data_IF_581078004421
#
_entry.id   IF_581078004421
#
_cell.length_a   1.000
_cell.length_b   1.000
_cell.length_c   1.000
_cell.angle_alpha   90.00
_cell.angle_beta   90.00
_cell.angle_gamma   90.00
#
_symmetry.space_group_name_H-M   'P 1'
#
loop_
_entity.id
_entity.type
_entity.pdbx_description
1 polymer ?
#
# COMPACT_ATOMS: atom_id res chain seq x y z
N UNK A 1 35.53 -3.87 27.34
CA UNK A 1 34.46 -3.32 27.07
C UNK A 1 34.30 -2.72 25.61
N UNK A 2 33.45 -3.40 25.06
CA UNK A 2 33.36 -2.76 23.17
C UNK A 2 31.62 -2.34 23.40
N UNK A 3 31.68 -1.50 23.19
CA UNK A 3 30.53 -0.14 23.27
C UNK A 3 29.53 -0.51 21.64
N UNK A 4 28.33 -1.34 21.44
CA UNK A 4 27.48 -1.35 20.36
C UNK A 4 26.92 0.06 19.69
N UNK A 5 27.61 -0.36 18.77
CA UNK A 5 27.06 0.56 17.11
C UNK A 5 25.79 1.12 17.22
N UNK A 6 25.44 1.91 17.56
CA UNK A 6 23.90 1.96 17.13
C UNK A 6 24.05 2.26 15.35
N UNK A 7 23.03 1.52 14.89
CA UNK A 7 22.97 1.45 13.21
C UNK A 7 21.43 2.86 13.46
N UNK A 8 21.76 4.03 12.88
CA UNK A 8 20.46 4.74 12.30
C UNK A 8 20.05 4.51 11.11
N UNK A 9 19.28 3.71 11.34
CA UNK A 9 18.00 3.58 10.50
C UNK A 9 17.43 4.64 9.33
N UNK A 10 17.82 4.98 8.39
CA UNK A 10 17.21 6.13 7.81
C UNK A 10 15.66 6.04 7.39
N UNK A 11 14.92 6.64 8.34
CA UNK A 11 13.48 6.87 7.88
C UNK A 11 13.62 7.73 6.64
N UNK A 12 13.27 6.95 5.40
CA UNK A 12 13.46 7.85 3.86
C UNK A 12 12.17 8.32 3.96
N UNK A 13 12.33 9.59 3.99
CA UNK A 13 10.69 10.57 3.92
C UNK A 13 9.96 10.47 2.83
N UNK A 14 8.86 9.77 2.85
CA UNK A 14 8.15 9.44 1.32
C UNK A 14 7.08 10.67 1.61
N UNK A 15 7.00 11.39 0.82
CA UNK A 15 6.32 12.82 0.34
C UNK A 15 5.96 12.47 -1.19
N UNK A 16 4.12 12.77 -0.65
CA UNK A 16 3.06 12.43 -1.34
C UNK A 16 2.65 14.26 -1.62
N UNK A 17 1.95 14.40 -2.70
CA UNK A 17 1.10 15.85 -3.23
C UNK A 17 -0.88 15.34 -2.91
N UNK A 18 -0.74 16.80 -2.50
CA UNK A 18 -2.25 16.45 -2.20
C UNK A 18 -2.59 17.79 -2.80
N UNK A 19 -3.89 18.52 -3.84
CA UNK A 19 -4.00 19.65 -4.25
C UNK A 19 -5.73 19.54 -3.78
N UNK A 20 -5.85 20.60 -2.67
CA UNK A 20 -7.35 20.93 -1.94
C UNK A 20 -8.18 22.25 -3.13
N UNK A 21 -9.16 21.43 -2.55
CA UNK A 21 -10.50 23.24 -2.68
C UNK A 21 -10.92 23.51 -1.44
N UNK A 22 -11.38 24.62 -1.86
CA UNK A 22 -11.92 25.54 -0.87
C UNK A 22 -13.79 25.28 -0.73
N UNK A 23 -13.68 25.70 -2.16
CA UNK A 23 -15.47 25.05 -2.17
C UNK A 23 -15.27 24.15 -2.84
N UNK A 24 -15.19 23.39 -2.25
CA UNK A 24 -15.61 21.43 -2.85
C UNK A 24 -17.29 21.04 -2.05
N UNK A 25 -18.45 20.83 -3.01
CA UNK A 25 -19.46 20.45 -2.10
C UNK A 25 -19.15 19.29 -1.00
N UNK A 26 -18.15 18.65 -0.99
CA UNK A 26 -17.95 17.27 0.07
C UNK A 26 -16.68 17.83 0.70
N UNK A 27 -16.50 17.33 2.10
CA UNK A 27 -15.51 17.76 2.97
C UNK A 27 -14.60 16.68 3.38
N UNK A 28 -13.58 16.84 3.36
CA UNK A 28 -12.73 15.75 3.86
C UNK A 28 -12.74 14.36 4.69
N UNK A 29 -13.76 14.64 6.17
CA UNK A 29 -14.34 14.22 6.83
C UNK A 29 -15.39 13.16 6.27
N UNK A 30 -15.88 13.62 5.13
CA UNK A 30 -16.95 12.12 4.46
C UNK A 30 -15.98 10.75 3.56
N UNK A 31 -14.99 11.64 3.46
CA UNK A 31 -13.89 10.71 2.66
C UNK A 31 -13.18 9.98 3.57
N UNK A 32 -12.68 9.91 5.04
CA UNK A 32 -11.73 9.56 5.76
C UNK A 32 -12.31 8.05 6.03
N UNK A 33 -14.13 7.78 5.84
CA UNK A 33 -14.44 6.28 6.73
C UNK A 33 -14.41 5.38 5.29
N UNK A 34 -13.90 6.00 4.38
CA UNK A 34 -14.43 5.31 2.90
C UNK A 34 -12.38 4.87 3.04
N UNK A 35 -11.58 5.59 3.27
CA UNK A 35 -10.19 5.48 3.26
C UNK A 35 -10.12 4.41 4.43
N UNK A 36 -10.50 4.35 5.49
CA UNK A 36 -10.52 3.61 6.99
C UNK A 36 -10.80 2.11 6.49
N UNK A 37 -11.90 1.81 5.12
CA UNK A 37 -12.49 0.25 4.83
C UNK A 37 -11.38 0.23 4.48
N UNK A 38 -11.11 0.94 3.08
CA UNK A 38 -9.83 0.51 2.35
C UNK A 38 -8.43 0.31 2.93
N UNK A 39 -8.24 0.59 3.94
CA UNK A 39 -6.79 0.05 4.42
C UNK A 39 -7.23 -1.30 5.30
N UNK A 40 -7.94 -1.91 4.91
CA UNK A 40 -8.31 -2.97 5.41
C UNK A 40 -8.01 -3.71 4.19
N UNK A 41 -8.35 -4.02 3.33
CA UNK A 41 -7.80 -4.21 2.08
C UNK A 41 -6.74 -3.87 1.44
N UNK A 42 -5.84 -2.74 1.91
CA UNK A 42 -4.48 -2.50 1.51
C UNK A 42 -3.57 -1.40 2.32
N UNK A 43 -2.50 -2.07 2.96
CA UNK A 43 -1.57 -0.85 3.70
C UNK A 43 -1.03 0.11 3.06
N UNK A 44 -1.14 0.45 1.67
CA UNK A 44 -0.94 1.67 0.90
C UNK A 44 -1.84 2.26 1.51
N UNK A 45 -3.50 2.07 1.73
CA UNK A 45 -4.42 2.78 1.37
C UNK A 45 -4.79 3.62 3.05
N UNK A 46 -4.02 2.81 3.89
CA UNK A 46 -3.12 3.16 5.20
C UNK A 46 -2.35 4.33 5.13
N UNK A 47 -1.31 4.36 4.70
CA UNK A 47 -0.56 5.47 4.13
C UNK A 47 -1.02 6.66 3.55
N UNK A 48 -2.04 6.40 2.82
CA UNK A 48 -2.91 8.01 1.93
C UNK A 48 -3.66 8.30 2.94
N UNK A 49 -4.15 7.11 3.75
CA UNK A 49 -5.70 7.58 5.18
C UNK A 49 -4.82 8.32 6.47
N UNK A 50 -3.02 8.14 6.78
CA UNK A 50 -2.83 9.27 7.64
C UNK A 50 -1.74 10.21 7.07
N UNK A 51 -1.58 10.20 5.73
CA UNK A 51 -1.65 11.34 5.01
C UNK A 51 -2.59 12.87 4.77
N UNK A 52 -3.74 12.06 4.70
CA UNK A 52 -5.12 12.88 4.60
C UNK A 52 -5.56 13.41 6.00
N UNK A 53 -5.24 12.56 7.07
CA UNK A 53 -5.80 12.68 8.44
C UNK A 53 -4.81 14.00 8.65
N UNK A 54 -3.62 14.53 8.09
CA UNK A 54 -3.29 15.78 8.32
C UNK A 54 -3.78 16.98 8.41
N UNK A 55 -5.24 16.65 7.10
CA UNK A 55 -5.64 18.11 6.40
C UNK A 55 -7.02 17.73 6.96
N UNK A 56 -7.66 17.15 8.10
CA UNK A 56 -8.86 16.72 8.66
C UNK A 56 -9.82 17.89 9.46
N UNK A 57 -8.80 19.24 10.09
CA UNK A 57 -9.16 19.67 10.67
C UNK A 57 -9.56 21.12 9.72
N UNK A 58 -9.45 20.77 8.64
CA UNK A 58 -9.61 22.20 7.09
C UNK A 58 -11.25 21.61 6.67
N UNK A 59 -11.77 22.97 6.11
CA UNK A 59 -12.90 22.61 5.56
C UNK A 59 -12.87 22.56 4.06
N UNK A 60 -11.47 21.73 3.56
CA UNK A 60 -10.88 21.46 2.02
C UNK A 60 -10.93 20.06 1.75
N UNK A 61 -11.28 19.81 0.55
CA UNK A 61 -11.32 18.59 -0.28
C UNK A 61 -10.53 18.00 -0.62
N UNK A 62 -9.96 17.16 -0.80
CA UNK A 62 -8.42 16.41 -1.54
C UNK A 62 -9.33 16.18 -3.39
N UNK A 63 -9.18 16.92 -4.23
CA UNK A 63 -9.29 17.11 -5.86
C UNK A 63 -8.37 16.10 -6.54
N UNK A 64 -7.01 16.19 -5.93
CA UNK A 64 -6.16 14.96 -6.53
C UNK A 64 -4.73 14.57 -5.59
N UNK A 65 -4.83 13.44 -5.49
CA UNK A 65 -3.59 12.89 -4.76
C UNK A 65 -2.89 12.12 -5.69
N UNK A 66 -1.53 12.22 -4.91
CA UNK A 66 -0.07 12.18 -5.90
C UNK A 66 0.38 11.02 -4.91
N UNK A 67 0.57 9.70 -4.61
CA UNK A 67 1.48 9.14 -3.45
C UNK A 67 2.53 8.17 -4.41
N UNK A 68 3.71 7.85 -4.05
CA UNK A 68 4.51 7.21 -4.51
C UNK A 68 4.27 5.90 -4.12
N UNK A 69 4.26 5.02 -4.98
CA UNK A 69 4.16 3.16 -4.84
C UNK A 69 4.97 2.73 -4.47
N UNK A 70 6.10 2.92 -5.31
CA UNK A 70 7.71 2.37 -5.42
C UNK A 70 8.80 2.77 -6.36
N UNK A 71 9.19 3.76 -5.84
CA UNK A 71 10.62 4.50 -6.77
C UNK A 71 9.90 5.28 -7.66
N UNK A 72 10.08 5.48 -9.01
CA UNK A 72 9.19 6.31 -9.87
C UNK A 72 8.34 6.36 -10.11
N UNK A 73 7.03 4.69 -9.54
CA UNK A 73 6.06 4.96 -9.95
C UNK A 73 4.73 5.31 -8.80
N UNK A 74 3.97 6.49 -9.28
CA UNK A 74 3.07 6.94 -8.61
C UNK A 74 1.89 6.51 -8.89
N UNK A 75 1.04 6.43 -7.54
CA UNK A 75 -0.55 6.55 -7.63
C UNK A 75 -0.90 7.58 -8.04
N UNK A 76 -1.75 7.99 -8.45
CA UNK A 76 -2.58 9.09 -8.82
C UNK A 76 -4.21 9.07 -8.87
N UNK A 77 -5.22 9.12 -7.64
CA UNK A 77 -6.33 9.69 -6.95
C UNK A 77 -6.73 10.93 -7.06
N UNK A 78 -7.68 10.72 -8.86
CA UNK A 78 -8.45 12.21 -9.26
C UNK A 78 -9.67 11.74 -8.69
N UNK A 79 -10.45 12.64 -8.44
CA UNK A 79 -12.08 12.98 -8.06
C UNK A 79 -12.53 14.06 -8.93
N UNK A 80 -13.22 13.23 -9.36
CA UNK A 80 -13.77 14.48 -11.02
C UNK A 80 -16.11 13.73 -10.60
N UNK A 81 -16.40 14.91 -11.29
CA UNK A 81 -17.81 14.30 -11.56
C UNK A 81 -18.76 14.24 -10.35
N UNK A 82 -18.55 14.65 -9.30
CA UNK A 82 -19.57 14.44 -8.40
C UNK A 82 -21.14 14.76 -8.54
N UNK A 83 -21.77 13.76 -8.48
CA UNK A 83 -23.04 14.04 -8.23
C UNK A 83 -23.84 13.25 -6.47
N UNK A 84 -24.65 14.51 -5.87
CA UNK A 84 -25.32 13.77 -4.69
C UNK A 84 -26.32 12.68 -5.11
N UNK A 85 -26.31 11.40 -4.51
CA UNK A 85 -27.38 10.57 -4.99
C UNK A 85 -28.02 10.72 -3.99
N UNK A 86 -29.56 10.13 -3.91
CA UNK A 86 -30.66 10.09 -2.76
C UNK A 86 -30.40 8.73 -2.44
N UNK A 87 -30.50 8.37 -1.15
CA UNK A 87 -30.50 6.83 -0.65
C UNK A 87 -31.47 6.06 -2.00
N UNK A 88 -32.63 6.41 -2.69
CA UNK A 88 -33.51 5.74 -3.23
C UNK A 88 -33.28 6.20 -4.71
N UNK A 89 -31.80 6.72 -4.96
CA UNK A 89 -31.63 6.85 -6.64
C UNK A 89 -30.39 5.80 -6.69
N UNK A 90 -29.90 5.00 -5.68
CA UNK A 90 -28.71 3.97 -5.56
C UNK A 90 -29.62 2.81 -6.95
N UNK A 91 -28.63 2.51 -7.86
CA UNK A 91 -29.21 1.43 -8.42
C UNK A 91 -28.51 -0.17 -7.79
N UNK A 92 -29.32 -0.85 -7.27
CA UNK A 92 -29.22 -1.81 -7.13
C UNK A 92 -28.01 -3.10 -7.28
N UNK A 93 -27.59 -2.70 -8.39
CA UNK A 93 -26.61 -3.66 -9.04
C UNK A 93 -25.09 -3.15 -9.21
N UNK A 94 -25.39 -2.03 -8.40
CA UNK A 94 -23.89 -1.21 -8.30
C UNK A 94 -22.65 -2.23 -7.45
N UNK A 95 -23.56 -2.62 -6.35
CA UNK A 95 -22.85 -2.96 -5.41
C UNK A 95 -22.58 -4.95 -5.60
N UNK A 96 -23.47 -5.52 -6.48
CA UNK A 96 -23.58 -7.29 -6.73
C UNK A 96 -22.09 -7.96 -7.47
N UNK A 97 -21.31 -8.04 -6.99
CA UNK A 97 -20.76 -8.98 -7.51
C UNK A 97 -20.87 -10.08 -8.51
N UNK A 98 -20.08 -10.20 -10.00
CA UNK A 98 -20.87 -10.77 -10.91
C UNK A 98 -20.98 -12.39 -10.24
N UNK A 99 -20.89 -13.28 -11.14
CA UNK A 99 -21.31 -14.25 -10.47
C UNK A 99 -20.49 -15.43 -11.17
N UNK A 100 -19.11 -14.79 -12.26
CA UNK A 100 -17.94 -15.12 -12.38
C UNK A 100 -17.05 -14.68 -11.70
N UNK A 101 -16.69 -13.80 -10.76
CA UNK A 101 -16.01 -13.50 -9.88
C UNK A 101 -15.07 -14.62 -8.82
N UNK A 102 -14.17 -15.00 -9.19
CA UNK A 102 -13.47 -15.66 -8.26
C UNK A 102 -12.93 -14.76 -7.02
N UNK A 103 -13.24 -15.86 -5.67
CA UNK A 103 -12.46 -14.85 -4.72
C UNK A 103 -11.86 -15.44 -4.35
N UNK A 104 -10.28 -14.34 -4.59
CA UNK A 104 -8.82 -15.54 -4.62
C UNK A 104 -8.56 -14.60 -2.84
N UNK A 105 -7.79 -15.64 -1.97
CA UNK A 105 -8.03 -15.27 -0.57
C UNK A 105 -6.17 -14.18 -0.69
N UNK A 106 -6.53 -13.28 0.16
CA UNK A 106 -5.08 -12.71 0.01
C UNK A 106 -3.80 -13.36 0.19
N UNK A 107 -3.75 -14.46 1.20
CA UNK A 107 -2.91 -15.32 1.08
C UNK A 107 -2.53 -16.54 -0.46
N UNK A 108 -3.52 -16.84 -1.30
CA UNK A 108 -3.45 -17.19 -2.23
C UNK A 108 -3.28 -16.43 -3.41
N UNK A 109 -2.85 -15.32 -3.16
CA UNK A 109 -2.86 -13.73 -4.15
C UNK A 109 -1.58 -13.36 -3.83
N UNK A 110 -0.69 -14.00 -2.86
CA UNK A 110 0.43 -13.34 -2.40
C UNK A 110 1.43 -14.49 -2.69
N UNK A 111 0.77 -15.96 -3.08
CA UNK A 111 1.49 -17.20 -3.30
C UNK A 111 1.84 -17.04 -4.89
N UNK A 112 0.70 -16.74 -5.36
CA UNK A 112 1.40 -16.74 -6.73
C UNK A 112 2.07 -15.66 -7.23
N UNK A 113 1.69 -14.45 -6.46
CA UNK A 113 3.32 -13.58 -6.87
C UNK A 113 4.04 -13.97 -6.35
N UNK A 114 4.40 -14.62 -5.62
CA UNK A 114 6.16 -14.94 -4.95
C UNK A 114 6.13 -16.26 -6.17
N UNK A 115 5.50 -17.12 -6.61
CA UNK A 115 5.94 -18.06 -7.44
C UNK A 115 6.03 -17.54 -8.91
N UNK A 116 5.29 -16.61 -9.14
CA UNK A 116 5.57 -15.87 -10.32
C UNK A 116 6.48 -15.24 -10.35
N UNK A 117 7.35 -14.65 -9.43
CA UNK A 117 8.72 -13.57 -9.12
C UNK A 117 9.32 -14.53 -8.99
N UNK A 118 9.47 -16.18 -8.54
CA UNK A 118 10.09 -16.73 -8.48
C UNK A 118 10.64 -17.59 -9.79
N UNK A 119 9.38 -17.53 -10.64
CA UNK A 119 9.46 -18.02 -12.01
C UNK A 119 10.00 -17.20 -12.59
N UNK A 120 9.63 -15.94 -12.60
CA UNK A 120 10.86 -14.69 -13.92
C UNK A 120 12.44 -15.09 -12.96
N UNK A 121 12.52 -15.25 -12.02
CA UNK A 121 14.20 -15.14 -11.57
C UNK A 121 14.85 -16.60 -11.81
N UNK A 122 14.40 -17.86 -12.45
CA UNK A 122 14.56 -18.39 -12.88
C UNK A 122 14.67 -18.87 -14.06
N UNK A 123 14.61 -17.93 -14.95
CA UNK A 123 14.56 -17.65 -16.34
C UNK A 123 15.47 -17.16 -16.78
N UNK A 124 16.10 -16.31 -16.00
CA UNK A 124 16.72 -15.42 -16.14
C UNK A 124 19.03 -16.08 -16.30
N UNK A 125 18.53 -17.31 -15.63
CA UNK A 125 19.92 -18.18 -16.00
C UNK A 125 20.32 -19.62 -16.69
N UNK A 126 19.57 -19.03 -17.86
CA UNK A 126 19.64 -19.62 -19.27
C UNK A 126 20.01 -19.18 -20.67
N UNK A 127 21.26 -18.01 -20.64
CA UNK A 127 21.60 -17.15 -21.57
C UNK A 127 22.53 -16.70 -21.30
N UNK A 128 24.25 -16.75 -21.28
CA UNK A 128 25.36 -16.27 -21.37
C UNK A 128 25.86 -15.11 -20.59
N UNK A 129 27.06 -15.39 -20.18
CA UNK A 129 27.64 -14.75 -19.09
C UNK A 129 27.90 -13.36 -20.15
N UNK A 130 27.76 -12.18 -19.13
CA UNK A 130 28.66 -10.35 -18.96
C UNK A 130 27.93 -9.92 -17.64
N UNK A 131 28.93 -9.32 -17.28
CA UNK A 131 28.71 -8.70 -15.48
C UNK A 131 28.13 -7.38 -16.51
N UNK A 132 27.35 -7.15 -15.36
CA UNK A 132 27.22 -5.41 -14.05
C UNK A 132 26.10 -5.81 -13.28
N UNK A 133 25.64 -5.45 -12.28
CA UNK A 133 24.95 -4.91 -11.46
C UNK A 133 23.49 -5.53 -11.11
N UNK A 134 23.64 -6.26 -10.40
CA UNK A 134 22.44 -6.83 -9.18
C UNK A 134 21.45 -5.71 -8.56
N UNK A 135 20.35 -4.51 -9.51
CA UNK A 135 20.02 -4.32 -8.64
C UNK A 135 18.57 -4.51 -7.85
N UNK A 136 19.25 -5.65 -6.84
CA UNK A 136 18.33 -6.11 -5.78
C UNK A 136 17.30 -4.81 -5.22
N UNK A 137 16.17 -5.16 -5.56
CA UNK A 137 15.13 -3.84 -4.96
C UNK A 137 15.22 -4.08 -3.66
N UNK A 138 16.41 -3.16 -2.41
CA UNK A 138 16.47 -3.03 -1.00
C UNK A 138 15.05 -2.60 -0.78
N UNK A 139 14.16 -3.62 0.14
CA UNK A 139 12.98 -3.29 0.71
C UNK A 139 13.37 -3.59 2.19
N UNK A 140 13.99 -2.37 2.87
CA UNK A 140 14.37 -2.40 4.29
C UNK A 140 13.42 -2.99 5.42
N UNK A 141 11.93 -2.51 4.34
CA UNK A 141 11.19 -3.32 5.72
C UNK A 141 10.13 -4.81 5.19
N UNK A 142 10.74 -5.41 4.57
CA UNK A 142 10.56 -7.24 4.55
C UNK A 142 11.62 -7.78 4.71
N UNK A 143 12.81 -7.42 5.08
CA UNK A 143 14.26 -7.86 5.71
C UNK A 143 13.78 -7.98 7.16
N UNK A 144 12.97 -6.81 7.72
CA UNK A 144 13.00 -6.53 9.04
C UNK A 144 11.75 -7.44 9.67
N UNK A 145 10.84 -7.22 8.65
CA UNK A 145 9.38 -8.08 8.60
C UNK A 145 9.55 -9.16 9.18
N UNK A 146 10.39 -10.11 7.94
CA UNK A 146 11.35 -11.68 8.22
C UNK A 146 11.96 -11.73 9.17
N UNK A 147 12.73 -11.04 9.64
CA UNK A 147 14.07 -11.23 10.94
C UNK A 147 12.48 -11.00 11.98
N UNK A 148 11.54 -10.38 12.23
CA UNK A 148 10.78 -10.57 13.85
C UNK A 148 10.28 -11.33 13.72
N UNK A 149 9.70 -12.32 12.48
CA UNK A 149 9.02 -13.17 12.26
C UNK A 149 9.85 -14.84 12.81
N UNK A 150 10.98 -14.81 12.25
CA UNK A 150 11.94 -15.77 12.73
C UNK A 150 12.46 -15.07 14.21
N UNK A 151 12.56 -14.09 14.79
CA UNK A 151 13.11 -14.33 16.59
C UNK A 151 12.22 -14.27 17.10
N UNK A 152 10.60 -13.86 16.62
CA UNK A 152 9.15 -14.43 17.75
C UNK A 152 9.17 -16.12 17.57
N UNK A 153 9.57 -16.89 16.18
CA UNK A 153 9.52 -18.33 15.77
C UNK A 153 10.64 -18.91 16.95
N UNK A 154 11.61 -18.33 17.07
CA UNK A 154 12.56 -18.64 18.42
C UNK A 154 12.58 -18.93 19.61
N UNK A 155 11.78 -17.56 20.03
CA UNK A 155 11.55 -17.52 21.38
C UNK A 155 9.80 -18.28 21.86
N UNK A 156 9.19 -18.77 20.86
CA UNK A 156 7.82 -19.80 21.19
C UNK A 156 8.42 -21.34 21.18
N UNK A 157 9.83 -21.69 20.93
CA UNK A 157 10.35 -23.11 20.83
C UNK A 157 11.20 -23.17 22.25
N UNK A 158 11.26 -22.24 23.15
CA UNK A 158 12.31 -22.23 24.76
C UNK A 158 11.38 -22.42 25.71
N UNK A 159 9.58 -22.28 25.47
CA UNK A 159 8.73 -22.11 26.38
C UNK A 159 7.80 -23.89 26.22
N UNK A 160 8.59 -24.86 27.26
CA UNK A 160 7.66 -25.84 27.30
C UNK A 160 7.94 -26.98 26.13
#
# INVERSE_FOLDING_TARGET
EAAPKKSKGSKRKVSGRCWLAEDFPLKLSLLMPLMDVMSHANSQFTKVAKFMRKWEGTDLFPVKIQAPLFMTVYALLTFKAFEYLRGDELPPDWFEVPADYEVVSVEQALEEMEASQAAAAAKDQDGDTRSEEEDAVYDPDLEEQVKLEHLLGQLSTTSS
#
